data_IF_778261788999
#
_entry.id   IF_778261788999
#
_cell.length_a   1.000
_cell.length_b   1.000
_cell.length_c   1.000
_cell.angle_alpha   90.00
_cell.angle_beta   90.00
_cell.angle_gamma   90.00
#
_symmetry.space_group_name_H-M   'P 1'
#
loop_
_entity.id
_entity.type
_entity.pdbx_description
1 polymer ?
#
# COMPACT_ATOMS: atom_id res chain seq x y z
N UNK A 1 3.31 7.91 -11.00
CA UNK A 1 2.80 7.96 -12.84
C UNK A 1 2.14 7.09 -13.62
N UNK A 2 2.82 5.63 -13.15
CA UNK A 2 2.35 4.47 -14.21
C UNK A 2 0.77 4.29 -14.31
N UNK A 3 0.35 4.16 -12.85
CA UNK A 3 -1.22 4.13 -12.86
C UNK A 3 -1.87 4.84 -13.13
N UNK A 4 -1.57 6.48 -13.15
CA UNK A 4 -2.24 7.43 -13.92
C UNK A 4 -2.67 7.29 -15.18
N UNK A 5 -1.33 7.04 -15.58
CA UNK A 5 -0.77 6.35 -16.90
C UNK A 5 -1.70 5.33 -17.65
N UNK A 6 -2.02 4.55 -16.64
CA UNK A 6 -2.93 3.07 -17.39
C UNK A 6 -4.45 3.60 -17.20
N UNK A 7 -4.75 4.50 -16.18
CA UNK A 7 -6.31 4.72 -15.84
C UNK A 7 -6.12 5.70 -17.47
N UNK A 8 -5.31 6.64 -17.36
CA UNK A 8 -5.59 7.49 -18.97
C UNK A 8 -5.64 7.05 -20.31
N UNK A 9 -4.95 5.87 -20.62
CA UNK A 9 -5.01 4.89 -21.62
C UNK A 9 -6.23 4.30 -21.71
N UNK A 10 -6.85 3.50 -20.46
CA UNK A 10 -8.06 2.96 -20.56
C UNK A 10 -9.41 4.15 -20.94
N UNK A 11 -9.30 5.38 -20.63
CA UNK A 11 -10.29 6.27 -20.84
C UNK A 11 -10.07 7.10 -22.02
N UNK A 12 -9.13 7.01 -22.77
CA UNK A 12 -8.59 7.06 -24.26
C UNK A 12 -8.92 5.90 -24.87
N UNK A 13 -9.09 4.77 -24.65
CA UNK A 13 -9.70 3.83 -25.25
C UNK A 13 -11.04 3.92 -25.15
N UNK A 14 -11.57 4.22 -24.22
CA UNK A 14 -13.30 4.26 -23.93
C UNK A 14 -13.62 5.39 -24.75
N UNK A 15 -13.33 6.21 -24.71
CA UNK A 15 -13.69 7.77 -25.57
C UNK A 15 -13.20 7.13 -27.17
N UNK A 16 -12.45 6.84 -27.51
CA UNK A 16 -12.20 6.50 -29.04
C UNK A 16 -12.79 5.04 -29.47
N UNK A 17 -13.48 4.31 -28.57
CA UNK A 17 -14.63 3.45 -29.07
C UNK A 17 -15.98 3.77 -29.70
N UNK A 18 -15.87 5.04 -29.22
CA UNK A 18 -17.48 5.57 -29.63
C UNK A 18 -18.80 5.21 -28.98
N UNK A 19 -18.31 4.16 -27.66
CA UNK A 19 -19.54 3.44 -27.37
C UNK A 19 -20.07 4.13 -25.95
N UNK A 20 -19.27 5.21 -25.53
CA UNK A 20 -19.29 5.62 -23.95
C UNK A 20 -20.52 6.49 -24.24
N UNK A 21 -21.28 6.27 -23.71
CA UNK A 21 -22.69 7.08 -23.28
C UNK A 21 -23.14 7.98 -24.73
N UNK A 22 -23.49 6.67 -25.82
CA UNK A 22 -23.81 8.05 -26.81
C UNK A 22 -22.44 8.56 -27.54
N UNK A 23 -21.08 8.08 -27.70
CA UNK A 23 -20.09 8.82 -28.45
C UNK A 23 -19.83 10.03 -26.86
N UNK A 24 -19.70 10.10 -25.73
CA UNK A 24 -19.09 11.02 -25.46
C UNK A 24 -17.60 10.69 -25.04
N UNK A 25 -16.93 11.81 -24.29
CA UNK A 25 -15.23 11.36 -24.07
C UNK A 25 -15.16 12.00 -22.81
N UNK A 26 -13.93 11.21 -22.34
CA UNK A 26 -13.40 11.37 -21.06
C UNK A 26 -12.14 12.41 -20.82
N UNK A 27 -12.73 13.78 -20.31
CA UNK A 27 -12.10 14.84 -20.03
C UNK A 27 -11.28 14.33 -18.44
N UNK A 28 -10.00 14.34 -18.67
CA UNK A 28 -9.13 14.03 -17.64
C UNK A 28 -8.70 15.29 -16.78
N UNK A 29 -8.83 15.18 -15.50
CA UNK A 29 -8.40 16.43 -14.68
C UNK A 29 -7.35 16.09 -13.69
N UNK A 30 -6.03 16.27 -13.52
CA UNK A 30 -5.19 15.21 -13.03
C UNK A 30 -4.88 16.32 -11.33
N UNK A 31 -4.93 15.69 -10.18
CA UNK A 31 -4.81 16.13 -8.79
C UNK A 31 -3.93 15.61 -8.32
N UNK A 32 -2.86 15.56 -7.32
CA UNK A 32 -1.60 15.51 -6.67
C UNK A 32 -2.83 14.56 -5.49
N UNK A 33 -2.78 13.69 -5.17
CA UNK A 33 -3.54 13.05 -3.68
C UNK A 33 -2.28 12.74 -2.99
N UNK A 34 -1.36 12.91 -2.73
CA UNK A 34 0.44 12.45 -2.06
C UNK A 34 -0.10 11.05 -1.68
N UNK A 35 0.38 10.82 -0.94
CA UNK A 35 0.21 9.18 -0.26
C UNK A 35 0.37 8.89 1.28
N UNK A 36 1.06 10.48 2.51
CA UNK A 36 1.31 10.95 3.66
C UNK A 36 0.59 11.84 3.74
N UNK A 37 -0.41 12.78 3.02
CA UNK A 37 -0.55 13.93 3.59
C UNK A 37 -2.37 13.95 3.24
N UNK A 38 -2.90 13.58 4.23
CA UNK A 38 -4.66 13.48 4.30
C UNK A 38 -4.99 15.11 4.07
N UNK A 39 -4.25 16.06 4.66
CA UNK A 39 -5.25 17.32 4.48
C UNK A 39 -5.03 17.80 3.01
N UNK A 40 -3.83 17.98 2.50
CA UNK A 40 -3.34 18.03 1.31
C UNK A 40 -3.98 17.08 0.15
N UNK A 41 -4.54 15.86 0.74
CA UNK A 41 -5.10 14.99 -0.64
C UNK A 41 -7.14 15.54 -0.22
N UNK A 42 -7.31 15.92 0.54
CA UNK A 42 -8.65 15.91 0.88
C UNK A 42 -8.62 17.34 -0.02
N UNK A 43 -7.63 18.58 0.63
CA UNK A 43 -8.14 20.12 -0.45
C UNK A 43 -7.52 19.53 -2.27
N UNK A 44 -6.75 18.45 -2.59
CA UNK A 44 -6.67 18.33 -3.90
C UNK A 44 -8.18 17.81 -4.47
N UNK A 45 -8.54 16.93 -3.55
CA UNK A 45 -9.95 16.13 -3.88
C UNK A 45 -11.07 17.62 -3.87
N UNK A 46 -11.12 17.94 -3.39
CA UNK A 46 -12.19 19.66 -3.35
C UNK A 46 -11.93 20.38 -4.15
N UNK A 47 -10.95 20.10 -4.47
CA UNK A 47 -10.34 21.31 -5.77
C UNK A 47 -10.91 20.60 -7.00
N UNK A 48 -11.24 19.39 -7.79
CA UNK A 48 -11.40 18.88 -8.52
C UNK A 48 -13.06 18.78 -8.86
N UNK A 49 -13.26 17.96 -7.39
CA UNK A 49 -14.93 18.51 -7.25
C UNK A 49 -15.36 19.81 -7.46
N UNK A 50 -15.17 20.99 -7.42
CA UNK A 50 -15.18 22.42 -7.51
C UNK A 50 -15.20 22.59 -9.23
N UNK A 51 -14.89 21.51 -10.14
CA UNK A 51 -14.59 21.71 -11.61
C UNK A 51 -15.77 20.93 -11.77
N UNK A 52 -16.71 20.34 -11.59
CA UNK A 52 -17.13 19.35 -11.66
C UNK A 52 -17.39 18.17 -12.23
N UNK A 53 -16.07 17.42 -11.83
CA UNK A 53 -15.48 16.00 -12.04
C UNK A 53 -17.10 14.90 -11.91
N UNK A 54 -17.45 14.23 -12.73
CA UNK A 54 -18.50 12.87 -12.86
C UNK A 54 -18.14 11.75 -11.71
N UNK A 55 -16.93 11.64 -11.50
CA UNK A 55 -15.91 10.50 -10.48
C UNK A 55 -14.52 10.83 -10.44
N UNK A 56 -14.14 10.23 -9.16
CA UNK A 56 -12.79 10.19 -8.94
C UNK A 56 -12.04 8.81 -9.04
N UNK A 57 -11.30 8.90 -10.18
CA UNK A 57 -10.19 7.86 -10.26
C UNK A 57 -9.13 7.94 -9.42
N UNK A 58 -9.16 6.83 -8.20
CA UNK A 58 -7.87 7.25 -7.63
C UNK A 58 -8.69 7.31 -5.63
N UNK A 59 -7.57 7.27 -4.34
CA UNK A 59 -6.34 7.41 -4.67
C UNK A 59 -5.53 6.50 -4.53
N UNK A 60 -4.15 6.62 -4.57
CA UNK A 60 -3.34 5.08 -4.68
C UNK A 60 -3.30 5.01 -3.00
N UNK A 61 -3.15 5.69 -1.87
CA UNK A 61 -2.33 5.02 -0.91
C UNK A 61 -4.00 4.66 -0.02
N UNK A 62 -4.17 4.15 0.88
CA UNK A 62 -5.35 3.63 1.52
C UNK A 62 -5.71 4.62 2.78
N UNK A 63 -4.76 5.51 3.68
CA UNK A 63 -4.96 6.40 4.54
C UNK A 63 -5.37 7.54 3.45
N UNK A 64 -5.23 7.89 2.86
CA UNK A 64 -5.67 9.33 1.80
C UNK A 64 -7.03 8.91 0.93
N UNK A 65 -6.82 7.64 0.90
CA UNK A 65 -8.46 7.25 -0.29
C UNK A 65 -9.26 7.28 0.71
N UNK A 66 -9.08 6.56 1.90
CA UNK A 66 -10.36 7.03 3.28
C UNK A 66 -10.53 8.38 3.59
N UNK A 67 -9.61 9.22 3.88
CA UNK A 67 -9.96 10.56 4.18
C UNK A 67 -10.69 11.37 2.85
N UNK A 68 -9.95 11.51 1.07
CA UNK A 68 -11.37 11.95 0.50
C UNK A 68 -12.67 11.23 0.57
N UNK A 69 -12.53 10.14 0.55
CA UNK A 69 -13.76 9.00 0.46
C UNK A 69 -14.67 9.93 1.63
N UNK A 70 -14.34 9.60 2.53
CA UNK A 70 -14.79 9.88 4.03
C UNK A 70 -15.27 11.46 3.73
N UNK A 71 -14.75 12.28 3.67
CA UNK A 71 -14.84 14.00 3.62
C UNK A 71 -15.09 14.57 2.06
N UNK A 72 -14.59 14.07 1.37
CA UNK A 72 -14.90 14.88 -0.20
C UNK A 72 -16.30 13.82 -1.01
N UNK A 73 -15.66 12.63 -1.29
CA UNK A 73 -16.36 12.16 -2.52
C UNK A 73 -18.11 11.67 -1.84
N UNK A 74 -17.84 11.05 -0.59
CA UNK A 74 -19.11 10.38 -0.60
C UNK A 74 -20.01 11.77 -0.05
N UNK A 75 -19.52 12.58 1.02
CA UNK A 75 -20.60 13.85 0.81
C UNK A 75 -20.82 14.44 -0.23
N UNK A 76 -20.06 14.82 -1.22
CA UNK A 76 -20.59 15.70 -2.79
C UNK A 76 -21.52 14.51 -3.51
N UNK A 77 -21.39 13.07 -3.27
CA UNK A 77 -22.23 11.79 -3.75
C UNK A 77 -21.84 12.25 -5.38
N UNK A 78 -20.23 11.96 -5.19
CA UNK A 78 -19.59 11.73 -6.02
C UNK A 78 -18.50 10.31 -6.16
N UNK A 79 -18.77 8.85 -7.11
CA UNK A 79 -18.07 7.84 -7.12
C UNK A 79 -16.68 7.93 -7.21
N UNK A 80 -16.19 7.64 -6.55
CA UNK A 80 -14.71 7.32 -6.04
C UNK A 80 -13.97 5.73 -6.63
N UNK A 81 -12.73 5.22 -6.94
CA UNK A 81 -12.70 4.40 -7.61
C UNK A 81 -11.23 4.16 -7.35
N UNK A 82 -10.80 3.69 -6.14
CA UNK A 82 -9.28 3.47 -5.78
C UNK A 82 -8.61 2.18 -6.77
N UNK A 83 -7.50 2.01 -7.13
CA UNK A 83 -7.38 0.99 -8.26
C UNK A 83 -5.78 0.47 -7.31
N UNK A 84 -5.54 0.67 -5.73
CA UNK A 84 -4.36 0.38 -5.44
C UNK A 84 -4.53 0.38 -3.81
N UNK A 85 -5.61 0.82 -3.42
CA UNK A 85 -5.69 1.10 -1.57
C UNK A 85 -6.38 -0.19 -0.89
N UNK A 86 -5.39 -0.83 -0.44
CA UNK A 86 -6.04 -2.19 -0.37
C UNK A 86 -6.33 -2.11 1.33
N UNK A 87 -5.80 -1.64 2.57
CA UNK A 87 -6.25 -1.42 3.76
C UNK A 87 -7.90 -2.39 4.04
N UNK A 88 -7.78 -2.96 5.33
CA UNK A 88 -9.30 -3.81 5.43
C UNK A 88 -10.22 -3.43 5.93
N UNK A 89 -9.92 -2.04 6.40
CA UNK A 89 -11.29 -1.23 6.77
C UNK A 89 -11.88 -0.34 5.84
N UNK A 90 -11.09 -0.24 4.53
CA UNK A 90 -11.96 0.58 3.57
C UNK A 90 -13.01 -0.62 2.84
N UNK A 91 -13.27 -1.93 3.61
CA UNK A 91 -14.43 -2.56 3.12
C UNK A 91 -15.44 -2.16 3.95
N UNK A 92 -15.53 -1.26 4.89
CA UNK A 92 -16.14 -0.73 6.07
C UNK A 92 -16.48 0.11 6.16
N UNK A 93 -16.05 1.00 5.55
CA UNK A 93 -16.58 2.41 5.48
C UNK A 93 -18.29 3.00 5.03
N UNK A 94 -18.46 4.39 5.50
CA UNK A 94 -19.94 3.91 5.43
C UNK A 94 -20.51 5.13 4.11
N UNK A 95 -19.64 4.62 2.51
CA UNK A 95 -19.92 4.71 1.81
C UNK A 95 -20.84 5.51 0.87
N UNK A 96 -22.16 4.97 1.33
CA UNK A 96 -23.53 5.08 0.56
C UNK A 96 -23.60 4.40 -0.98
N UNK A 97 -22.35 3.67 -1.01
CA UNK A 97 -22.28 2.98 -2.70
C UNK A 97 -21.58 3.76 -3.29
N UNK A 98 -21.03 5.20 -2.60
CA UNK A 98 -19.91 5.84 -3.52
C UNK A 98 -18.62 5.61 -3.97
N UNK A 99 -17.86 4.65 -2.81
CA UNK A 99 -16.80 3.88 -2.80
C UNK A 99 -16.12 2.72 -3.43
N UNK A 100 -15.65 2.44 -4.17
CA UNK A 100 -15.11 1.18 -4.66
C UNK A 100 -13.52 0.68 -4.56
N UNK A 101 -13.20 -0.32 -5.03
CA UNK A 101 -11.72 -0.46 -5.25
C UNK A 101 -11.25 -1.25 -6.11
N UNK A 102 -10.48 -1.71 -6.60
CA UNK A 102 -10.50 -3.31 -7.92
C UNK A 102 -9.09 -3.76 -7.37
N UNK A 103 -8.27 -2.97 -6.61
CA UNK A 103 -7.29 -3.62 -5.57
C UNK A 103 -8.13 -5.11 -4.49
N UNK A 104 -7.24 -5.91 -4.16
CA UNK A 104 -7.78 -6.87 -3.42
C UNK A 104 -7.61 -6.18 -2.00
N UNK A 105 -8.48 -6.55 -0.86
CA UNK A 105 -7.96 -6.49 0.46
C UNK A 105 -6.73 -6.90 0.88
N UNK A 106 -6.20 -5.99 1.59
CA UNK A 106 -5.43 -7.33 2.50
C UNK A 106 -5.68 -7.63 3.62
N UNK A 107 -7.11 -8.03 4.06
CA UNK A 107 -7.32 -9.19 4.72
C UNK A 107 -6.87 -10.57 4.32
N UNK A 108 -6.74 -10.75 3.14
CA UNK A 108 -6.01 -12.01 2.33
C UNK A 108 -4.70 -11.88 2.06
N UNK A 109 -4.22 -10.49 1.33
CA UNK A 109 -2.78 -10.64 1.39
C UNK A 109 -1.94 -10.76 2.81
N UNK A 110 -2.05 -10.26 3.91
CA UNK A 110 -1.84 -10.98 5.22
C UNK A 110 -1.70 -12.08 5.00
N UNK A 111 -2.68 -12.93 5.28
CA UNK A 111 -2.54 -14.33 5.20
C UNK A 111 -2.42 -14.97 4.43
N UNK A 112 -2.22 -14.62 3.02
CA UNK A 112 -0.84 -15.24 2.31
C UNK A 112 0.61 -14.94 2.57
N UNK A 113 1.05 -14.00 2.38
CA UNK A 113 2.27 -13.59 3.53
C UNK A 113 2.70 -14.41 4.34
N UNK A 114 1.73 -14.46 5.59
CA UNK A 114 2.25 -15.62 6.48
C UNK A 114 2.21 -17.03 5.97
N UNK A 115 1.70 -17.43 5.18
CA UNK A 115 1.66 -19.06 4.60
C UNK A 115 2.86 -18.92 3.91
N UNK A 116 3.33 -17.66 3.47
CA UNK A 116 4.84 -17.82 2.81
C UNK A 116 5.59 -17.72 3.93
N UNK A 117 5.80 -17.02 4.64
CA UNK A 117 6.71 -16.87 5.79
C UNK A 117 6.76 -18.25 6.73
N UNK A 118 5.92 -18.80 7.01
CA UNK A 118 5.64 -20.68 7.19
C UNK A 118 6.59 -21.27 6.05
N UNK A 119 6.26 -21.31 5.02
CA UNK A 119 6.93 -22.18 4.03
C UNK A 119 8.21 -21.75 3.67
N UNK A 120 8.53 -20.83 4.22
CA UNK A 120 9.87 -20.53 4.39
C UNK A 120 10.54 -20.69 5.70
N UNK A 121 10.46 -21.71 6.05
CA UNK A 121 10.51 -22.07 7.58
C UNK A 121 11.10 -20.58 8.47
N UNK A 122 10.21 -19.56 8.89
CA UNK A 122 10.57 -18.60 9.52
C UNK A 122 10.24 -19.18 10.79
N UNK A 123 10.80 -18.79 12.40
CA UNK A 123 9.96 -19.64 13.33
C UNK A 123 9.84 -18.28 14.11
N UNK A 124 10.66 -16.92 13.82
CA UNK A 124 10.37 -15.52 14.63
C UNK A 124 10.72 -14.58 13.54
N UNK A 125 9.53 -13.57 14.00
CA UNK A 125 9.54 -12.61 13.17
C UNK A 125 9.55 -11.65 14.05
N UNK A 126 9.99 -10.16 13.36
CA UNK A 126 9.92 -8.50 14.07
C UNK A 126 9.09 -7.99 13.13
N UNK A 127 7.94 -7.22 13.32
CA UNK A 127 7.04 -6.57 12.36
C UNK A 127 7.19 -5.04 12.24
N UNK A 128 7.53 -4.32 11.36
CA UNK A 128 7.30 -2.82 11.52
C UNK A 128 6.43 -2.43 10.11
N UNK A 129 5.70 -1.71 10.80
CA UNK A 129 4.95 -1.21 9.63
C UNK A 129 4.79 0.83 9.68
N UNK A 130 4.60 0.95 8.15
CA UNK A 130 4.11 2.40 8.48
C UNK A 130 2.66 2.77 8.83
N UNK A 131 2.87 4.38 9.84
CA UNK A 131 1.80 4.55 10.53
C UNK A 131 0.66 5.49 10.20
N UNK A 132 -0.07 4.05 9.34
CA UNK A 132 -1.45 4.77 8.47
C UNK A 132 -2.04 3.57 8.46
N UNK A 133 -3.45 3.87 7.79
CA UNK A 133 -4.36 2.69 7.51
C UNK A 133 -3.81 1.99 7.07
N UNK A 134 -3.15 1.66 5.85
CA UNK A 134 -2.48 0.47 4.93
C UNK A 134 -1.73 -0.13 6.17
N UNK A 135 -0.59 1.01 6.44
CA UNK A 135 1.07 -0.33 7.10
C UNK A 135 -0.18 -0.95 8.54
N UNK A 136 -0.72 -0.18 9.31
CA UNK A 136 -1.63 -0.75 10.75
C UNK A 136 -2.68 -2.06 10.14
N UNK A 137 -3.53 -1.83 9.23
CA UNK A 137 -4.34 -3.21 8.85
C UNK A 137 -3.65 -4.51 8.50
N UNK A 138 -2.58 -3.95 6.99
CA UNK A 138 -1.82 -5.19 7.02
C UNK A 138 -0.94 -6.12 7.85
N UNK A 139 -0.42 -4.91 9.24
CA UNK A 139 0.42 -5.61 10.15
C UNK A 139 -0.53 -6.28 10.74
N UNK A 140 -1.76 -5.96 11.01
CA UNK A 140 -2.90 -6.61 12.38
C UNK A 140 -2.95 -8.19 11.75
N UNK A 141 -3.34 -7.93 10.06
CA UNK A 141 -3.83 -9.56 9.65
C UNK A 141 -2.56 -10.29 9.89
N UNK A 142 -1.27 -10.02 9.10
CA UNK A 142 -0.20 -10.63 9.16
C UNK A 142 0.42 -11.20 10.67
N UNK A 143 -0.12 -10.44 11.47
CA UNK A 143 0.51 -10.64 13.00
C UNK A 143 0.01 -11.52 13.59
N UNK A 144 -1.67 -11.74 13.30
CA UNK A 144 -2.60 -12.64 13.84
C UNK A 144 -2.34 -13.81 12.95
N UNK A 145 -1.92 -13.68 11.72
CA UNK A 145 -1.79 -15.15 10.84
C UNK A 145 -0.54 -15.64 11.25
N UNK A 146 0.65 -15.27 11.39
CA UNK A 146 1.97 -15.79 11.40
C UNK A 146 1.56 -16.13 12.76
N UNK A 147 1.56 -15.73 14.16
CA UNK A 147 1.14 -16.31 15.42
C UNK A 147 0.13 -17.33 15.16
N UNK A 148 -1.28 -17.50 14.60
CA UNK A 148 -1.68 -19.13 14.27
C UNK A 148 -1.05 -19.81 13.24
N UNK A 149 0.09 -20.08 12.80
CA UNK A 149 0.97 -21.06 12.24
C UNK A 149 2.03 -21.18 13.35
N UNK A 150 1.78 -20.67 14.31
CA UNK A 150 2.90 -20.92 15.81
C UNK A 150 4.50 -20.02 15.44
N UNK A 151 4.08 -19.03 14.85
CA UNK A 151 5.71 -18.35 14.36
C UNK A 151 5.37 -17.70 15.76
N UNK A 152 6.61 -16.77 16.30
CA UNK A 152 7.29 -16.38 17.27
C UNK A 152 7.17 -14.65 16.65
N UNK A 153 5.89 -13.94 16.82
CA UNK A 153 6.30 -12.41 16.83
C UNK A 153 6.95 -11.65 18.05
N UNK A 154 8.44 -11.26 17.63
CA UNK A 154 9.05 -10.83 18.78
C UNK A 154 8.94 -9.16 19.16
N UNK A 155 7.97 -8.22 18.04
CA UNK A 155 7.66 -7.00 18.59
C UNK A 155 7.02 -6.82 17.38
N UNK A 156 5.98 -5.84 17.64
CA UNK A 156 5.29 -4.91 16.76
C UNK A 156 5.57 -3.44 16.47
N UNK A 157 6.18 -2.44 16.07
CA UNK A 157 6.20 -1.35 16.02
C UNK A 157 6.00 -0.55 14.80
N UNK A 158 5.19 0.56 15.31
CA UNK A 158 5.50 2.06 13.52
C UNK A 158 6.68 2.06 13.42
N UNK A 159 6.57 2.76 12.20
CA UNK A 159 7.54 3.50 11.76
C UNK A 159 6.82 4.51 10.95
N UNK A 160 7.57 6.08 11.06
CA UNK A 160 6.94 7.62 10.13
C UNK A 160 7.72 7.49 8.57
N UNK A 161 7.15 7.68 7.97
CA UNK A 161 6.96 7.79 6.31
C UNK A 161 8.29 9.15 6.51
N UNK A 162 8.99 9.52 5.41
CA UNK A 162 9.86 10.44 5.24
C UNK A 162 11.08 10.62 6.20
N UNK A 163 11.32 9.93 6.60
CA UNK A 163 12.71 10.12 7.79
C UNK A 163 13.74 10.10 6.90
N UNK A 164 14.70 10.85 7.35
CA UNK A 164 16.49 11.29 6.82
C UNK A 164 16.89 9.75 7.48
N UNK A 165 16.63 9.19 9.01
CA UNK A 165 17.41 7.95 9.53
C UNK A 165 16.42 7.16 10.06
N UNK A 166 16.88 6.06 10.18
CA UNK A 166 15.91 4.96 10.59
C UNK A 166 16.76 3.98 11.41
N UNK A 167 17.58 4.28 12.11
CA UNK A 167 18.98 3.86 12.56
C UNK A 167 18.05 3.68 14.39
N UNK A 168 16.72 4.08 14.88
CA UNK A 168 16.44 4.21 16.41
C UNK A 168 15.53 3.08 16.14
N UNK A 169 14.47 3.13 15.38
CA UNK A 169 13.19 2.16 14.56
C UNK A 169 14.71 1.07 14.43
N UNK A 170 15.54 0.64 13.66
CA UNK A 170 15.99 -0.80 13.24
C UNK A 170 16.92 -1.14 14.93
N UNK A 171 17.02 -0.29 15.65
CA UNK A 171 17.49 -0.77 16.59
C UNK A 171 16.97 -1.22 17.64
N UNK A 172 15.58 -0.62 17.77
CA UNK A 172 14.26 -1.11 18.62
C UNK A 172 13.55 -2.45 18.17
N UNK A 173 13.89 -2.84 16.32
CA UNK A 173 13.18 -4.14 16.04
C UNK A 173 14.21 -5.25 16.51
N UNK A 174 15.47 -4.53 16.39
CA UNK A 174 17.17 -5.91 16.74
C UNK A 174 17.08 -6.05 18.86
N UNK A 175 16.64 -5.06 19.27
CA UNK A 175 16.87 -5.59 20.34
C UNK A 175 16.09 -6.56 20.98
N UNK A 176 14.51 -6.84 20.20
CA UNK A 176 13.63 -7.36 20.18
C UNK A 176 13.87 -8.89 19.65
N UNK A 177 14.79 -9.01 18.40
CA UNK A 177 15.16 -9.99 17.78
C UNK A 177 14.65 -10.52 16.77
N UNK A 178 14.93 -11.52 16.18
CA UNK A 178 13.87 -12.39 15.07
C UNK A 178 14.69 -13.40 14.15
N UNK A 179 14.35 -14.08 13.58
CA UNK A 179 15.00 -14.80 12.50
C UNK A 179 14.46 -14.01 11.12
N UNK A 180 13.82 -13.36 10.57
CA UNK A 180 13.48 -11.51 9.93
C UNK A 180 12.96 -10.72 10.25
N UNK A 181 13.03 -9.36 9.80
CA UNK A 181 11.81 -8.28 10.16
C UNK A 181 10.81 -8.64 8.98
N UNK A 182 9.36 -8.16 9.35
CA UNK A 182 8.68 -8.02 8.26
C UNK A 182 8.20 -6.54 8.14
N UNK A 183 9.00 -5.74 6.78
CA UNK A 183 8.40 -4.26 6.65
C UNK A 183 7.30 -4.32 5.86
N UNK A 184 6.30 -3.95 6.26
CA UNK A 184 5.13 -3.33 6.04
C UNK A 184 4.63 -1.74 5.92
N UNK A 185 4.96 -1.30 4.56
CA UNK A 185 5.06 0.12 4.29
C UNK A 185 5.20 0.07 2.37
N UNK A 186 5.86 1.46 2.52
CA UNK A 186 5.71 2.33 1.40
C UNK A 186 7.57 2.26 1.17
N UNK A 187 8.17 1.66 -0.52
CA UNK A 187 9.28 1.30 -0.67
C UNK A 187 10.33 2.87 -0.54
N UNK A 188 9.60 3.35 -1.08
CA UNK A 188 9.99 4.56 -1.07
C UNK A 188 9.91 6.16 -0.28
N UNK A 189 8.91 5.68 0.88
CA UNK A 189 8.85 6.56 2.05
C UNK A 189 9.26 6.41 2.99
N UNK A 190 10.19 5.01 3.13
CA UNK A 190 10.19 5.14 4.27
C UNK A 190 11.28 3.11 4.65
N UNK A 191 10.87 2.41 3.70
CA UNK A 191 11.15 0.98 3.61
C UNK A 191 12.36 0.90 3.20
N UNK A 192 13.13 1.42 2.24
CA UNK A 192 14.41 1.51 1.91
C UNK A 192 15.49 1.42 3.00
N UNK A 193 15.21 3.07 3.58
CA UNK A 193 16.09 3.27 4.73
C UNK A 193 15.92 2.38 5.85
N UNK A 194 14.77 1.88 6.24
CA UNK A 194 14.56 0.71 7.10
C UNK A 194 15.52 -0.41 6.58
N UNK A 195 15.31 -1.08 5.02
CA UNK A 195 16.47 -2.31 4.62
C UNK A 195 17.89 -1.74 4.94
N UNK A 196 18.26 -0.32 4.57
CA UNK A 196 19.60 0.09 4.90
C UNK A 196 20.14 0.21 6.02
N UNK A 197 19.25 0.23 6.74
CA UNK A 197 19.83 0.84 8.24
C UNK A 197 19.81 -0.84 8.96
N UNK A 198 19.29 -1.70 8.61
CA UNK A 198 19.28 -3.38 9.13
C UNK A 198 20.60 -3.89 8.28
N UNK A 199 21.00 -3.54 7.10
CA UNK A 199 21.85 -4.17 6.32
C UNK A 199 23.23 -3.23 7.26
N UNK A 200 23.07 -2.07 7.20
CA UNK A 200 24.55 -1.45 7.59
C UNK A 200 25.04 -1.41 9.25
N UNK A 201 23.91 -2.05 10.50
CA UNK A 201 24.08 -2.70 11.50
C UNK A 201 24.49 -3.77 11.13
N UNK A 202 23.79 -5.13 10.39
CA UNK A 202 23.97 -6.22 10.68
C UNK A 202 22.71 -7.04 11.73
N UNK A 203 21.70 -5.86 11.82
CA UNK A 203 20.50 -6.26 12.78
C UNK A 203 19.87 -7.41 11.66
N UNK A 204 19.59 -7.27 10.45
CA UNK A 204 18.70 -8.36 9.99
C UNK A 204 19.22 -8.21 8.28
N UNK A 205 19.49 -9.41 8.15
CA UNK A 205 19.48 -10.02 6.62
C UNK A 205 18.44 -10.39 5.80
N UNK A 206 17.48 -10.53 6.47
CA UNK A 206 16.25 -11.43 5.75
C UNK A 206 14.67 -10.24 6.13
N UNK A 207 14.56 -10.20 4.65
CA UNK A 207 12.95 -9.18 4.88
C UNK A 207 12.03 -9.72 4.04
N UNK A 208 11.01 -9.68 5.09
CA UNK A 208 9.27 -10.34 4.22
C UNK A 208 8.76 -8.67 3.93
N UNK A 209 8.54 -8.97 2.92
CA UNK A 209 8.11 -7.97 2.54
C UNK A 209 6.46 -7.38 1.98
N UNK A 210 5.98 -6.41 2.11
CA UNK A 210 4.87 -6.30 1.53
C UNK A 210 4.73 -5.72 0.39
N UNK A 211 3.32 -5.79 -0.25
CA UNK A 211 3.19 -5.26 -1.76
C UNK A 211 3.68 -4.14 -2.12
N UNK A 212 3.65 -2.48 -0.96
CA UNK A 212 4.02 -1.72 -1.27
C UNK A 212 5.91 -1.56 -0.87
N UNK A 213 6.15 -2.61 -0.56
CA UNK A 213 7.63 -2.50 -0.92
C UNK A 213 8.18 -3.28 -2.12
N UNK A 214 7.23 -3.79 -3.26
CA UNK A 214 7.97 -4.42 -3.90
C UNK A 214 8.02 -3.67 -5.51
N UNK A 215 8.64 -3.47 -6.30
CA UNK A 215 9.65 -2.70 -7.10
C UNK A 215 10.88 -2.60 -7.56
N UNK A 216 11.37 -2.37 -8.92
CA UNK A 216 12.36 -2.10 -9.01
C UNK A 216 13.28 -1.42 -8.87
N UNK A 217 12.78 -0.30 -8.04
CA UNK A 217 13.86 0.32 -7.49
C UNK A 217 14.21 -0.55 -6.18
N UNK A 218 13.38 -1.40 -5.66
CA UNK A 218 14.29 -2.14 -4.78
C UNK A 218 14.97 -3.26 -5.35
N UNK A 219 15.11 -3.56 -6.25
CA UNK A 219 16.23 -4.45 -6.68
C UNK A 219 17.43 -4.05 -7.12
N UNK A 220 17.06 -3.10 -7.39
CA UNK A 220 18.28 -1.58 -8.12
C UNK A 220 19.01 -1.42 -6.64
N UNK A 221 18.36 -1.35 -5.97
CA UNK A 221 19.23 -0.93 -4.56
C UNK A 221 19.47 -1.94 -4.00
N UNK A 222 18.90 -3.24 -3.85
CA UNK A 222 19.59 -3.97 -2.90
C UNK A 222 19.53 -5.02 -3.33
N UNK A 223 19.44 -6.04 -4.76
CA UNK A 223 19.42 -7.24 -5.35
C UNK A 223 19.89 -8.13 -4.59
N UNK A 224 21.60 -7.51 -4.19
CA UNK A 224 22.23 -8.89 -4.28
C UNK A 224 22.11 -9.04 -2.22
N UNK A 225 21.36 -8.38 -1.44
CA UNK A 225 21.33 -8.15 -0.24
C UNK A 225 19.64 -9.34 -0.42
N UNK A 226 19.36 -9.05 -0.92
CA UNK A 226 17.91 -9.53 -0.80
C UNK A 226 17.86 -11.05 -1.12
N UNK A 227 18.71 -11.64 -1.14
CA UNK A 227 18.73 -13.03 -1.56
C UNK A 227 18.08 -14.41 -0.66
N UNK A 228 17.71 -13.87 0.93
CA UNK A 228 17.39 -14.34 1.72
C UNK A 228 15.69 -14.22 1.33
N UNK A 229 15.42 -12.78 1.00
CA UNK A 229 14.17 -11.73 1.33
C UNK A 229 13.01 -12.66 0.63
N UNK A 230 11.50 -12.28 0.69
CA UNK A 230 10.65 -12.80 -0.02
C UNK A 230 9.08 -11.60 0.19
N UNK A 231 8.45 -11.61 -0.42
CA UNK A 231 7.28 -10.85 -0.38
C UNK A 231 5.95 -11.34 -1.32
N UNK A 232 5.08 -11.07 -1.04
CA UNK A 232 3.59 -10.86 -1.97
C UNK A 232 3.26 -9.45 -2.05
N UNK A 233 2.54 -9.65 -3.44
CA UNK A 233 1.87 -8.82 -4.20
C UNK A 233 0.90 -8.91 -4.72
N UNK A 234 -0.01 -8.07 -5.30
CA UNK A 234 -1.33 -8.52 -5.78
C UNK A 234 -0.87 -8.67 -7.40
N UNK A 235 -1.64 -9.77 -8.23
CA UNK A 235 -1.02 -9.84 -9.77
C UNK A 235 -2.19 -10.18 -10.26
N UNK A 236 -1.73 -10.71 -11.50
CA UNK A 236 -2.62 -11.24 -12.54
C UNK A 236 -2.22 -12.59 -13.15
N UNK A 237 -2.74 -13.81 -13.10
CA UNK A 237 -2.04 -14.63 -14.08
C UNK A 237 -2.42 -14.94 -14.88
N UNK A 238 -3.84 -13.79 -15.83
CA UNK A 238 -3.86 -14.03 -17.11
C UNK A 238 -2.79 -13.78 -18.18
N UNK A 239 -2.92 -14.34 -19.03
CA UNK A 239 -2.41 -14.00 -20.41
C UNK A 239 -3.11 -12.57 -20.92
N UNK A 240 -2.55 -11.56 -20.73
CA UNK A 240 -3.02 -10.37 -21.43
C UNK A 240 -3.08 -10.03 -23.27
#
# INVERSE_FOLDING_TARGET
PAMAGSAELAFKEASDSGSLLGGETISVIRADSTCVDSAAATAAAEGVIAQGVAAIMGADCSGVTRAIADNVAVPNGVVMISPSATAPTLTEIKDKGYFFRTAPSDARGGQILADITKDRKVKSVAITYTNNDYGKGLADVYEAAVKAHGIKVTTVTAHEDGKADYSSEVATLASAGGDAVAVIGYLDQGGKGIIQASLDSGAFDKFILSDGMIGQSLVDAFGKDLKKSFGSMPGSTGKG
#
